data_IF_063363887600
#
_entry.id   IF_063363887600
#
_cell.length_a   1.000
_cell.length_b   1.000
_cell.length_c   1.000
_cell.angle_alpha   90.00
_cell.angle_beta   90.00
_cell.angle_gamma   90.00
#
_symmetry.space_group_name_H-M   'P 1'
#
loop_
_entity.id
_entity.type
_entity.pdbx_description
1 polymer ?
#
# COMPACT_ATOMS: atom_id res chain seq x y z
N UNK A 1 9.74 -4.29 9.28
CA UNK A 1 9.54 -3.36 8.67
C UNK A 1 10.06 -2.77 7.84
N UNK A 2 11.79 -3.21 7.60
CA UNK A 2 12.39 -2.74 5.98
C UNK A 2 11.93 -3.65 5.19
N UNK A 3 12.05 -5.29 5.46
CA UNK A 3 11.85 -6.09 4.50
C UNK A 3 10.42 -6.01 3.58
N UNK A 4 9.70 -5.62 4.36
CA UNK A 4 7.99 -5.20 3.24
C UNK A 4 8.58 -4.69 2.37
N UNK A 5 9.10 -3.36 2.37
CA UNK A 5 9.17 -2.14 1.97
C UNK A 5 10.07 -2.32 0.75
N UNK A 6 11.33 -3.04 1.18
CA UNK A 6 12.36 -3.60 0.66
C UNK A 6 11.73 -4.65 -1.01
N UNK A 7 10.97 -5.39 0.02
CA UNK A 7 10.14 -6.53 -0.97
C UNK A 7 9.41 -5.37 -2.29
N UNK A 8 8.80 -4.79 -1.28
CA UNK A 8 7.93 -4.12 -2.69
C UNK A 8 9.08 -3.00 -3.66
N UNK A 9 9.89 -2.22 -3.02
CA UNK A 9 10.77 -1.66 -4.09
C UNK A 9 11.72 -2.04 -5.03
N UNK A 10 11.88 -3.64 -4.68
CA UNK A 10 12.53 -4.91 -5.89
C UNK A 10 11.42 -5.09 -6.30
N UNK A 11 10.16 -5.33 -5.87
CA UNK A 11 9.20 -5.53 -7.23
C UNK A 11 8.38 -4.79 -7.56
N UNK A 12 8.78 -3.26 -7.49
CA UNK A 12 8.46 -2.60 -8.68
C UNK A 12 9.71 -2.21 -9.39
N UNK A 13 11.03 -2.20 -9.28
CA UNK A 13 12.09 -1.54 -9.91
C UNK A 13 12.53 -3.03 -11.18
N UNK A 14 11.71 -3.92 -10.54
CA UNK A 14 12.59 -5.27 -11.39
C UNK A 14 11.76 -6.52 -12.17
N UNK A 15 12.29 -6.76 -13.56
CA UNK A 15 11.44 -7.32 -14.36
C UNK A 15 11.07 -8.53 -14.01
N UNK A 16 9.79 -8.60 -14.22
CA UNK A 16 8.41 -9.69 -13.59
C UNK A 16 8.78 -11.20 -13.48
N UNK A 17 9.49 -11.47 -14.91
CA UNK A 17 10.25 -12.73 -15.46
C UNK A 17 11.00 -13.46 -14.34
N UNK A 18 11.96 -12.31 -13.69
CA UNK A 18 12.83 -12.59 -12.70
C UNK A 18 12.02 -12.74 -11.12
N UNK A 19 10.74 -12.05 -11.18
CA UNK A 19 10.59 -12.42 -9.87
C UNK A 19 9.27 -13.24 -9.44
N UNK A 20 8.55 -13.63 -10.21
CA UNK A 20 8.02 -14.51 -10.42
C UNK A 20 8.19 -16.17 -10.24
N UNK A 21 9.31 -16.81 -10.55
CA UNK A 21 9.96 -17.39 -9.70
C UNK A 21 10.09 -17.44 -8.03
N UNK A 22 10.81 -16.31 -8.00
CA UNK A 22 11.43 -16.28 -6.57
C UNK A 22 9.97 -15.83 -5.25
N UNK A 23 9.27 -15.40 -5.95
CA UNK A 23 8.61 -14.56 -5.47
C UNK A 23 7.49 -15.86 -4.77
N UNK A 24 7.42 -16.71 -5.67
CA UNK A 24 6.56 -18.64 -5.73
C UNK A 24 6.97 -18.92 -4.04
N UNK A 25 8.29 -18.98 -3.75
CA UNK A 25 8.99 -19.75 -2.66
C UNK A 25 8.67 -18.63 -1.38
N UNK A 26 8.46 -17.58 -1.47
CA UNK A 26 8.48 -16.51 -0.16
C UNK A 26 7.17 -16.97 0.42
N UNK A 27 7.33 -17.26 1.73
CA UNK A 27 5.55 -17.31 2.64
C UNK A 27 5.48 -15.51 2.36
N UNK A 28 3.74 -15.37 2.52
CA UNK A 28 4.13 -13.85 2.80
C UNK A 28 3.96 -13.53 3.85
N UNK A 29 3.82 -14.02 5.04
CA UNK A 29 4.29 -13.43 6.46
C UNK A 29 5.65 -12.79 6.48
N UNK A 30 6.29 -13.29 6.27
CA UNK A 30 7.88 -13.12 6.01
C UNK A 30 8.09 -11.43 5.33
N UNK A 31 7.23 -11.42 4.49
CA UNK A 31 7.14 -9.60 3.53
C UNK A 31 5.90 -8.85 3.84
N UNK A 32 5.12 -9.46 4.51
CA UNK A 32 4.04 -8.39 4.72
C UNK A 32 4.12 -7.43 5.96
N UNK A 33 3.56 -6.32 5.83
CA UNK A 33 3.49 -5.68 7.07
C UNK A 33 2.12 -6.20 8.14
N UNK A 34 2.37 -6.71 9.07
CA UNK A 34 1.42 -7.51 9.93
C UNK A 34 0.13 -6.02 10.70
N UNK A 35 1.04 -4.79 10.40
CA UNK A 35 -0.19 -3.39 11.03
C UNK A 35 -0.04 -2.50 9.92
N UNK A 36 -0.45 -2.17 8.72
CA UNK A 36 -0.22 -1.70 7.78
C UNK A 36 -0.72 -0.51 8.42
N UNK A 37 -0.41 0.80 8.15
CA UNK A 37 -1.32 2.17 7.88
C UNK A 37 -2.67 2.21 7.86
N UNK A 38 -3.19 2.44 8.47
CA UNK A 38 -4.78 2.42 7.69
C UNK A 38 -5.89 4.14 7.52
N UNK A 39 -6.82 4.20 6.72
CA UNK A 39 -7.44 5.70 7.40
C UNK A 39 -9.03 5.05 7.10
N UNK A 40 -9.69 6.04 7.57
CA UNK A 40 -11.17 5.73 7.65
C UNK A 40 -11.89 6.19 6.56
N UNK A 41 -13.00 5.97 6.19
CA UNK A 41 -13.93 6.49 4.98
C UNK A 41 -13.97 7.79 4.82
N UNK A 42 -14.15 8.22 6.25
CA UNK A 42 -14.36 10.10 6.63
C UNK A 42 -13.29 10.72 6.79
N UNK A 43 -11.62 10.00 6.47
CA UNK A 43 -10.58 11.07 7.02
C UNK A 43 -10.74 12.40 5.99
N UNK A 44 -10.39 13.47 6.64
CA UNK A 44 -9.80 14.65 5.57
C UNK A 44 -8.64 13.69 4.47
N UNK A 45 -9.37 14.66 3.63
CA UNK A 45 -8.06 14.19 2.31
C UNK A 45 -6.80 14.96 3.26
N UNK A 46 -6.26 15.78 3.21
CA UNK A 46 -5.22 16.26 3.80
C UNK A 46 -4.63 15.39 4.39
N UNK A 47 -5.24 14.58 5.78
CA UNK A 47 -4.76 13.46 6.53
C UNK A 47 -4.44 12.15 5.57
N UNK A 48 -4.99 11.41 4.65
CA UNK A 48 -5.08 10.79 3.77
C UNK A 48 -3.66 10.94 3.14
N UNK A 49 -3.14 11.84 2.21
CA UNK A 49 -2.37 12.26 1.21
C UNK A 49 -1.38 12.42 2.44
N UNK A 50 -1.10 13.06 3.66
CA UNK A 50 -0.20 13.19 4.92
C UNK A 50 0.14 11.55 4.83
N UNK A 51 -0.48 10.26 5.43
CA UNK A 51 -0.64 8.84 5.44
C UNK A 51 -0.07 8.13 4.36
N UNK A 52 -0.10 8.50 3.15
CA UNK A 52 0.22 8.20 2.11
C UNK A 52 1.66 8.53 1.87
N UNK A 53 2.06 9.86 2.04
CA UNK A 53 3.72 10.59 1.87
C UNK A 53 4.39 9.71 2.49
N UNK A 54 3.79 9.77 3.90
CA UNK A 54 5.14 9.47 5.62
C UNK A 54 5.09 7.75 4.94
N UNK A 55 3.88 7.03 4.36
CA UNK A 55 4.25 5.70 4.71
C UNK A 55 4.90 5.08 3.25
N UNK A 56 5.03 5.93 2.32
CA UNK A 56 5.83 5.59 0.81
C UNK A 56 5.10 3.84 0.29
N UNK A 57 3.94 3.90 0.90
CA UNK A 57 2.99 2.71 0.24
C UNK A 57 2.18 3.05 -0.82
N UNK A 58 1.74 2.22 -1.87
CA UNK A 58 1.27 2.56 -3.52
C UNK A 58 -0.24 1.91 -2.93
N UNK A 59 -0.84 1.71 -1.31
CA UNK A 59 -2.13 1.68 -1.48
C UNK A 59 -2.14 1.38 0.11
N UNK A 60 -3.52 2.02 0.44
CA UNK A 60 -3.58 1.82 2.24
C UNK A 60 -5.03 1.37 2.15
N UNK A 61 -5.13 0.60 3.52
CA UNK A 61 -6.56 0.24 3.98
C UNK A 61 -7.66 1.16 4.26
N UNK A 62 -8.50 1.18 3.88
CA UNK A 62 -9.52 1.60 4.30
C UNK A 62 -11.09 1.02 5.37
N UNK A 63 -10.87 1.68 6.56
CA UNK A 63 -11.41 0.78 7.87
C UNK A 63 -12.68 1.52 8.32
N UNK A 64 -13.24 1.21 9.03
CA UNK A 64 -14.53 1.64 10.19
C UNK A 64 -13.86 1.53 11.09
N UNK A 65 -14.78 2.49 11.94
CA UNK A 65 -14.36 2.64 13.45
C UNK A 65 -14.03 1.21 14.51
N UNK A 66 -14.19 0.54 13.81
CA UNK A 66 -14.52 -1.40 14.31
C UNK A 66 -12.74 -1.96 13.65
N UNK A 67 -12.23 -1.46 13.13
CA UNK A 67 -11.20 -1.54 12.37
C UNK A 67 -11.58 -2.66 11.22
N UNK A 68 -12.69 -2.92 10.82
CA UNK A 68 -13.35 -3.68 9.46
C UNK A 68 -12.52 -2.91 8.30
N UNK A 69 -12.22 -4.03 7.44
CA UNK A 69 -11.34 -3.08 5.81
C UNK A 69 -13.43 -2.95 5.24
N UNK A 70 -13.41 -1.72 4.91
CA UNK A 70 -14.40 -0.98 4.09
C UNK A 70 -13.78 -1.23 2.20
N UNK A 71 -12.27 -1.10 1.92
CA UNK A 71 -11.79 -1.06 0.84
C UNK A 71 -10.05 -0.73 0.95
N UNK A 72 -9.83 -0.46 -0.25
CA UNK A 72 -8.69 -0.17 -0.46
C UNK A 72 -8.54 1.16 -1.36
N UNK A 73 -7.32 1.96 -0.95
CA UNK A 73 -7.34 3.67 -1.61
C UNK A 73 -5.93 3.27 -2.35
N UNK A 74 -5.55 3.28 -3.84
CA UNK A 74 -4.60 3.51 -3.91
C UNK A 74 -3.97 4.46 -4.10
N UNK A 75 -2.57 5.05 -4.37
CA UNK A 75 -2.11 6.68 -4.17
C UNK A 75 -2.46 6.72 -5.63
N UNK A 76 -2.20 5.82 -6.61
CA UNK A 76 -2.20 5.93 -8.11
C UNK A 76 -3.55 6.92 -8.89
N UNK A 77 -4.43 6.08 -8.04
CA UNK A 77 -6.47 6.40 -8.17
C UNK A 77 -6.51 8.35 -7.55
N UNK A 78 -5.89 8.14 -6.64
CA UNK A 78 -5.87 9.52 -6.14
C UNK A 78 -5.25 10.29 -7.35
N UNK A 79 -3.67 10.38 -7.14
CA UNK A 79 -3.23 11.09 -8.64
C UNK A 79 -3.82 11.04 -10.00
N UNK A 80 -4.81 9.84 -10.58
CA UNK A 80 -5.65 9.96 -11.49
C UNK A 80 -6.56 11.29 -11.53
N UNK A 81 -7.24 11.62 -10.06
CA UNK A 81 -8.64 11.59 -10.05
C UNK A 81 -7.94 13.06 -10.07
N UNK A 82 -7.07 13.94 -9.21
CA UNK A 82 -6.49 14.95 -9.22
C UNK A 82 -6.01 15.53 -10.26
N UNK A 83 -5.34 14.64 -11.62
CA UNK A 83 -4.92 15.17 -12.83
C UNK A 83 -5.73 15.01 -13.56
N UNK A 84 -7.12 14.06 -13.35
CA UNK A 84 -8.18 14.54 -14.44
C UNK A 84 -8.96 15.63 -14.33
N UNK A 85 -8.64 16.88 -13.98
CA UNK A 85 -9.14 18.29 -14.42
C UNK A 85 -8.66 19.07 -15.53
#
# INVERSE_FOLDING_TARGET
>A
MTLAKTFYQVRENFPSRIMDSVVRRIIVEDVMLENPPSIEAFDKLGKIIQTIVDNGLPAIPVVNSEMRLLGVLERRSLMERFLSK
#
